data_IF_984491859055
#
_entry.id   IF_984491859055
#
_cell.length_a   1.000
_cell.length_b   1.000
_cell.length_c   1.000
_cell.angle_alpha   90.00
_cell.angle_beta   90.00
_cell.angle_gamma   90.00
#
_symmetry.space_group_name_H-M   'P 1'
#
loop_
_entity.id
_entity.type
_entity.pdbx_description
1 polymer ?
#
# COMPACT_ATOMS: atom_id res chain seq x y z
N UNK A 1 25.31 -1.08 4.41
CA UNK A 1 23.82 -1.65 5.58
C UNK A 1 24.71 -2.67 6.26
N UNK A 2 23.97 -2.90 7.46
CA UNK A 2 24.52 -4.43 8.16
C UNK A 2 23.57 -5.80 7.64
N UNK A 3 24.34 -6.95 7.58
CA UNK A 3 23.66 -7.47 7.08
C UNK A 3 22.44 -8.36 7.55
N UNK A 4 22.12 -8.06 9.10
CA UNK A 4 20.86 -7.84 9.88
C UNK A 4 19.44 -6.89 9.23
N UNK A 5 20.05 -6.34 8.54
CA UNK A 5 19.11 -5.05 8.23
C UNK A 5 18.23 -5.35 6.85
N UNK A 6 19.98 -6.01 6.05
CA UNK A 6 19.29 -6.38 4.73
C UNK A 6 18.32 -7.62 4.58
N UNK A 7 18.44 -8.60 5.79
CA UNK A 7 18.35 -9.42 5.93
C UNK A 7 16.37 -9.16 6.20
N UNK A 8 16.34 -8.23 7.41
CA UNK A 8 15.07 -7.67 7.40
C UNK A 8 14.03 -7.20 6.17
N UNK A 9 14.52 -6.17 5.90
CA UNK A 9 14.85 -5.64 4.63
C UNK A 9 13.92 -6.66 3.48
N UNK A 10 15.04 -7.84 3.32
CA UNK A 10 14.31 -8.81 1.87
C UNK A 10 12.82 -9.18 2.92
N UNK A 11 12.71 -9.97 3.65
CA UNK A 11 11.84 -10.13 4.11
C UNK A 11 10.24 -10.01 4.28
N UNK A 12 10.50 -8.28 4.55
CA UNK A 12 9.68 -7.02 4.56
C UNK A 12 9.12 -7.21 2.87
N UNK A 13 9.52 -7.45 1.95
CA UNK A 13 9.49 -7.17 0.54
C UNK A 13 8.74 -8.29 0.27
N UNK A 14 9.21 -9.14 0.51
CA UNK A 14 8.53 -10.86 0.55
C UNK A 14 6.93 -11.13 1.06
N UNK A 15 7.05 -9.93 2.15
CA UNK A 15 5.66 -10.21 2.81
C UNK A 15 4.65 -9.49 2.13
N UNK A 16 5.10 -7.97 1.69
CA UNK A 16 4.77 -7.04 0.86
C UNK A 16 3.88 -7.58 -0.55
N UNK A 17 5.06 -8.78 -1.16
CA UNK A 17 4.62 -8.95 -2.06
C UNK A 17 3.56 -10.07 -2.37
N UNK A 18 2.66 -11.01 -1.01
CA UNK A 18 2.02 -11.79 -0.92
C UNK A 18 1.13 -11.26 -0.37
N UNK A 19 1.25 -9.85 0.68
CA UNK A 19 -0.24 -9.55 0.65
C UNK A 19 -1.24 -9.50 0.27
N UNK A 20 -1.23 -8.30 -1.29
CA UNK A 20 -2.02 -8.35 -1.42
C UNK A 20 -3.23 -9.81 -2.02
N UNK A 21 -2.41 -11.01 -2.09
CA UNK A 21 -3.07 -12.18 -2.33
C UNK A 21 -3.86 -12.48 -1.31
N UNK A 22 -3.29 -13.00 0.23
CA UNK A 22 -4.00 -12.95 1.55
C UNK A 22 -5.03 -11.94 1.82
N UNK A 23 -4.65 -10.83 1.33
CA UNK A 23 -6.42 -9.98 1.63
C UNK A 23 -7.38 -9.79 0.76
N UNK A 24 -7.23 -10.29 -1.01
CA UNK A 24 -7.83 -10.52 -1.97
C UNK A 24 -8.83 -11.84 -1.15
N UNK A 25 -8.27 -12.82 -0.73
CA UNK A 25 -8.81 -13.71 -0.37
C UNK A 25 -9.87 -13.62 1.09
N UNK A 26 -8.98 -13.34 1.72
CA UNK A 26 -10.06 -12.89 3.08
C UNK A 26 -10.91 -11.33 2.70
N UNK A 27 -10.90 -10.47 1.93
CA UNK A 27 -12.33 -9.99 1.20
C UNK A 27 -13.18 -10.31 0.32
N UNK A 28 -12.51 -11.81 -0.31
CA UNK A 28 -13.68 -11.92 -0.84
C UNK A 28 -14.52 -12.96 0.31
N UNK A 29 -14.30 -13.88 1.22
CA UNK A 29 -14.96 -14.28 1.83
C UNK A 29 -15.77 -12.83 2.39
N UNK A 30 -15.40 -11.68 2.76
CA UNK A 30 -16.07 -11.00 4.05
C UNK A 30 -17.16 -10.41 3.15
N UNK A 31 -16.86 -9.92 1.87
CA UNK A 31 -18.03 -9.25 1.15
C UNK A 31 -19.16 -10.67 0.60
N UNK A 32 -18.73 -11.85 0.54
CA UNK A 32 -19.86 -12.41 -0.06
C UNK A 32 -20.53 -13.16 0.97
N UNK A 33 -20.11 -13.03 2.70
CA UNK A 33 -20.66 -13.54 3.59
C UNK A 33 -21.71 -12.47 4.33
N UNK A 34 -20.56 -11.36 4.85
CA UNK A 34 -20.84 -10.51 5.72
C UNK A 34 -21.01 -9.57 5.56
N UNK A 35 -20.66 -8.86 4.74
CA UNK A 35 -20.72 -7.50 4.05
C UNK A 35 -21.44 -6.83 2.69
N UNK A 36 -22.76 -7.12 2.75
CA UNK A 36 -23.77 -7.23 1.28
C UNK A 36 -24.11 -5.80 0.86
N UNK A 37 -24.08 -5.35 2.42
CA UNK A 37 -24.78 -3.97 1.41
C UNK A 37 -23.58 -2.71 1.05
N UNK A 38 -24.15 -1.99 0.33
CA UNK A 38 -22.79 -0.80 -0.42
C UNK A 38 -21.41 -1.56 -0.29
N UNK A 39 -21.36 -2.35 -0.96
CA UNK A 39 -20.44 -3.59 -2.02
C UNK A 39 -19.35 -2.37 -2.39
N UNK A 40 -19.50 -1.84 -3.62
CA UNK A 40 -19.00 -0.73 -4.37
C UNK A 40 -18.40 0.09 -3.25
N UNK A 41 -18.82 0.89 -2.36
CA UNK A 41 -18.17 1.91 -1.81
C UNK A 41 -17.07 0.58 -0.79
N UNK A 42 -17.46 -0.34 -0.58
CA UNK A 42 -17.10 -1.13 0.76
C UNK A 42 -15.59 -1.53 0.28
N UNK A 43 -15.44 -2.31 -1.90
CA UNK A 43 -14.63 -2.64 -2.04
C UNK A 43 -13.87 -1.58 -2.25
N UNK A 44 -14.00 -0.21 -2.63
CA UNK A 44 -13.18 0.37 -2.90
C UNK A 44 -12.22 1.35 -1.58
N UNK A 45 -13.73 1.12 -1.02
CA UNK A 45 -12.96 1.90 0.34
C UNK A 45 -11.45 0.72 1.11
N UNK A 46 -11.96 -0.23 1.30
CA UNK A 46 -10.74 -1.36 1.59
C UNK A 46 -9.50 -1.32 0.88
N UNK A 47 -9.56 -1.73 -0.44
CA UNK A 47 -9.07 -1.16 -1.53
C UNK A 47 -7.88 -0.26 -1.16
N UNK A 48 -8.53 0.94 -1.27
CA UNK A 48 -8.11 2.52 -1.11
C UNK A 48 -6.94 2.43 0.28
N UNK A 49 -7.35 2.20 1.34
CA UNK A 49 -7.51 1.91 2.32
C UNK A 49 -6.31 0.65 2.96
N UNK A 50 -6.33 -0.11 1.92
CA UNK A 50 -5.30 -1.21 2.19
C UNK A 50 -3.88 -0.54 1.63
N UNK A 51 -4.25 -0.40 0.36
CA UNK A 51 -2.60 0.40 -0.39
C UNK A 51 -2.01 1.63 0.09
N UNK A 52 -3.14 2.58 0.22
CA UNK A 52 -2.25 3.40 1.63
C UNK A 52 -1.56 2.89 2.74
N UNK A 53 -1.36 1.79 3.90
CA UNK A 53 -1.13 1.12 4.41
C UNK A 53 0.18 0.43 3.66
N UNK A 54 0.14 -0.05 2.90
CA UNK A 54 1.33 -0.97 2.04
C UNK A 54 2.11 0.33 1.81
N UNK A 55 1.62 0.93 0.98
CA UNK A 55 3.00 2.32 0.74
C UNK A 55 3.44 2.60 1.77
N UNK A 56 2.44 2.69 3.18
CA UNK A 56 3.61 3.39 4.26
C UNK A 56 4.29 2.42 5.00
N UNK A 57 4.17 1.14 4.36
CA UNK A 57 5.28 0.17 4.98
C UNK A 57 6.16 0.02 3.80
N UNK A 58 6.03 0.39 2.91
CA UNK A 58 7.43 0.27 1.94
C UNK A 58 7.97 1.41 2.13
N UNK A 59 7.44 2.77 2.40
CA UNK A 59 8.40 4.16 3.01
C UNK A 59 8.74 3.65 4.31
N UNK A 60 7.88 2.92 5.30
CA UNK A 60 9.29 2.12 6.99
C UNK A 60 10.58 1.79 6.07
N UNK A 61 10.08 0.71 5.22
CA UNK A 61 11.49 0.02 4.74
C UNK A 61 12.48 0.87 4.12
N UNK A 62 11.89 1.93 3.33
CA UNK A 62 13.09 2.62 2.52
C UNK A 62 13.69 3.89 3.73
N UNK A 63 12.71 3.72 4.55
CA UNK A 63 13.46 5.18 5.99
C UNK A 63 14.59 4.12 6.69
N UNK A 64 14.77 2.88 7.17
CA UNK A 64 15.32 1.71 6.87
C UNK A 64 16.42 1.72 6.22
N UNK A 65 16.14 1.13 5.03
CA UNK A 65 17.25 1.07 4.11
C UNK A 65 18.13 2.32 3.55
N UNK A 66 17.91 3.13 4.04
CA UNK A 66 18.49 4.71 3.27
C UNK A 66 18.82 5.64 4.71
N UNK A 67 18.62 4.94 5.59
CA UNK A 67 19.26 5.94 6.27
C UNK A 67 20.50 6.75 6.90
N UNK A 68 21.11 6.59 6.31
CA UNK A 68 22.17 7.48 6.17
C UNK A 68 22.30 8.39 4.71
N UNK A 69 21.40 8.30 3.93
CA UNK A 69 21.15 9.29 3.13
C UNK A 69 20.13 10.32 3.12
N UNK A 70 20.29 11.45 3.97
CA UNK A 70 19.32 12.53 4.42
C UNK A 70 18.46 13.24 3.25
N UNK A 71 18.51 13.27 2.31
CA UNK A 71 17.35 13.31 1.37
C UNK A 71 16.82 12.50 1.19
N UNK A 72 17.09 10.85 0.61
CA UNK A 72 16.55 9.97 0.59
C UNK A 72 15.35 9.47 2.40
N UNK A 73 15.80 9.76 3.16
CA UNK A 73 15.52 9.55 4.68
C UNK A 73 14.33 10.50 4.93
N UNK A 74 14.18 11.66 4.68
CA UNK A 74 13.34 13.20 4.33
C UNK A 74 11.87 12.25 3.36
N UNK A 75 12.56 12.56 2.35
CA UNK A 75 11.60 11.89 1.23
C UNK A 75 10.97 10.39 1.66
N UNK A 76 11.54 9.70 2.38
CA UNK A 76 10.32 8.18 2.81
C UNK A 76 9.68 8.94 3.98
N UNK A 77 10.50 9.53 5.10
CA UNK A 77 9.93 9.93 6.05
C UNK A 77 8.43 10.87 5.65
N UNK A 78 8.69 11.40 5.05
CA UNK A 78 7.46 12.72 4.20
C UNK A 78 6.29 11.99 3.97
N UNK A 79 6.55 10.66 2.47
CA UNK A 79 6.28 9.43 2.29
C UNK A 79 5.50 9.13 3.54
N UNK A 80 6.08 8.38 4.33
CA UNK A 80 5.16 7.43 5.40
C UNK A 80 4.06 8.37 6.07
N UNK A 81 4.22 9.49 6.44
CA UNK A 81 3.37 10.36 7.24
C UNK A 81 1.92 11.01 6.35
N UNK A 82 2.29 11.09 5.15
CA UNK A 82 1.31 11.30 4.49
C UNK A 82 0.49 10.17 3.90
N UNK A 83 1.16 9.05 3.51
CA UNK A 83 0.50 7.68 3.52
C UNK A 83 -0.72 7.44 5.14
N UNK A 84 0.45 7.51 5.95
CA UNK A 84 -0.48 7.42 7.55
C UNK A 84 -1.52 7.86 7.65
N UNK A 85 -1.16 9.27 7.24
CA UNK A 85 -2.74 10.32 7.84
C UNK A 85 -3.27 10.20 6.70
N UNK A 86 -3.27 9.94 5.15
CA UNK A 86 -4.26 9.59 4.09
C UNK A 86 -5.24 8.22 4.93
N UNK A 87 -4.47 7.24 5.55
CA UNK A 87 -5.11 5.73 5.90
C UNK A 87 -6.29 6.12 6.86
N UNK A 88 -5.43 6.53 7.59
CA UNK A 88 -6.15 7.34 8.98
C UNK A 88 -7.81 8.24 8.51
N UNK A 89 -7.25 9.36 7.98
CA UNK A 89 -8.61 9.71 7.03
C UNK A 89 -9.22 9.19 6.40
N UNK A 90 -9.13 8.03 5.63
CA UNK A 90 -9.79 7.32 4.97
C UNK A 90 -10.56 6.01 5.49
N UNK A 91 -10.14 6.00 6.71
CA UNK A 91 -10.34 4.05 7.38
C UNK A 91 -12.19 4.75 7.94
N UNK A 92 -12.85 5.91 8.55
CA UNK A 92 -14.16 5.83 8.64
C UNK A 92 -14.90 6.13 7.16
N UNK A 93 -15.49 4.63 6.96
CA UNK A 93 -15.92 4.21 5.85
C UNK A 93 -17.25 5.97 5.47
N UNK A 94 -17.42 6.26 5.84
CA UNK A 94 -18.60 7.60 6.08
C UNK A 94 -18.17 8.97 5.39
N UNK A 95 -16.19 9.02 6.20
CA UNK A 95 -15.71 9.94 5.96
C UNK A 95 -15.24 9.89 4.11
N UNK A 96 -14.91 8.72 3.85
CA UNK A 96 -14.47 7.79 2.78
C UNK A 96 -15.09 8.30 1.37
N UNK A 97 -16.69 8.00 2.14
CA UNK A 97 -18.12 8.53 0.78
C UNK A 97 -18.17 9.75 0.78
N UNK A 98 -18.01 10.70 1.96
CA UNK A 98 -18.00 11.84 1.53
C UNK A 98 -16.78 12.66 1.35
N UNK A 99 -15.75 12.17 0.52
CA UNK A 99 -14.32 12.59 0.71
C UNK A 99 -14.35 12.05 -1.31
N UNK A 100 -14.56 10.78 -1.43
CA UNK A 100 -14.18 10.36 -2.88
C UNK A 100 -15.78 10.14 -3.35
N UNK A 101 -16.61 9.79 -2.73
CA UNK A 101 -18.00 9.71 -3.37
C UNK A 101 -19.33 10.83 -3.96
N UNK A 102 -18.93 12.12 -2.97
CA UNK A 102 -20.03 12.49 -2.41
C UNK A 102 -20.20 13.80 -3.65
N UNK A 103 -19.47 13.70 -4.89
CA UNK A 103 -19.71 14.29 -6.09
C UNK A 103 -19.83 13.47 -7.23
N UNK A 104 -19.05 12.71 -7.75
CA UNK A 104 -18.97 11.31 -8.50
C UNK A 104 -18.39 9.91 -8.13
N UNK A 105 -18.79 9.04 -8.36
CA UNK A 105 -17.96 7.53 -7.95
C UNK A 105 -16.93 7.27 -8.90
N UNK A 106 -16.73 8.18 -9.90
CA UNK A 106 -15.46 8.20 -10.75
C UNK A 106 -14.20 8.77 -9.82
N UNK A 107 -14.42 9.23 -8.95
CA UNK A 107 -13.19 9.99 -8.21
C UNK A 107 -12.78 8.69 -7.13
N UNK A 108 -13.37 7.61 -6.53
CA UNK A 108 -13.19 6.87 -6.00
C UNK A 108 -12.03 5.84 -6.89
N UNK A 109 -13.01 5.12 -8.04
CA UNK A 109 -12.41 4.54 -8.86
C UNK A 109 -10.93 5.15 -9.03
N UNK A 110 -10.52 5.97 -9.51
CA UNK A 110 -9.51 6.93 -10.31
C UNK A 110 -8.42 6.78 -9.13
N UNK A 111 -8.88 7.11 -7.86
CA UNK A 111 -8.07 7.28 -7.11
C UNK A 111 -7.31 5.92 -6.40
N UNK A 112 -8.12 4.53 -6.57
CA UNK A 112 -7.58 2.86 -6.33
C UNK A 112 -6.91 2.91 -7.13
N UNK A 113 -7.44 3.05 -8.64
CA UNK A 113 -7.02 2.49 -10.10
C UNK A 113 -5.29 3.55 -9.71
N UNK A 114 -5.15 4.59 -9.79
CA UNK A 114 -3.67 5.13 -9.89
C UNK A 114 -2.79 4.29 -9.16
N UNK A 115 -3.38 4.55 -7.12
CA UNK A 115 -2.57 3.95 -6.15
C UNK A 115 -2.41 2.17 -6.38
N UNK A 116 -3.35 1.57 -6.84
CA UNK A 116 -2.69 0.25 -7.42
C UNK A 116 -1.46 0.10 -8.71
N UNK A 117 -1.52 1.08 -9.81
CA UNK A 117 -1.30 0.73 -10.98
C UNK A 117 0.78 1.74 -10.44
N UNK A 118 0.19 2.36 -9.17
CA UNK A 118 1.67 2.65 -8.57
C UNK A 118 2.48 1.56 -7.97
N UNK A 119 1.29 0.97 -7.21
CA UNK A 119 2.36 0.16 -6.17
C UNK A 119 2.59 -1.48 -6.90
N UNK A 120 1.91 -1.59 -8.35
CA UNK A 120 1.85 -2.24 -9.21
C UNK A 120 3.07 -2.53 -9.66
N UNK A 121 3.64 -1.11 -10.37
CA UNK A 121 4.88 -0.75 -10.90
C UNK A 121 6.39 -0.63 -10.37
N UNK A 122 5.86 -0.03 -8.84
CA UNK A 122 7.01 -0.37 -8.12
C UNK A 122 7.47 -1.72 -7.62
N UNK A 123 6.46 -2.67 -7.44
CA UNK A 123 6.62 -4.10 -6.71
C UNK A 123 7.30 -4.89 -8.37
N UNK A 124 7.23 -4.38 -9.28
CA UNK A 124 7.69 -5.17 -10.70
C UNK A 124 8.90 -4.65 -10.75
N UNK A 125 9.13 -3.13 -10.33
CA UNK A 125 10.54 -2.96 -10.70
C UNK A 125 10.92 -3.59 -9.32
N UNK A 126 10.66 -3.58 -8.27
CA UNK A 126 12.15 -4.06 -6.92
C UNK A 126 12.06 -5.76 -7.27
N UNK A 127 11.09 -6.42 -7.96
CA UNK A 127 11.32 -7.71 -7.86
C UNK A 127 12.25 -7.99 -9.04
N UNK A 128 12.30 -7.18 -10.30
CA UNK A 128 13.27 -7.37 -11.37
C UNK A 128 14.44 -7.12 -10.71
N UNK A 129 14.77 -5.97 -9.73
CA UNK A 129 15.81 -5.91 -9.14
C UNK A 129 17.03 -6.67 -8.22
N UNK A 130 16.17 -7.10 -7.52
CA UNK A 130 16.57 -8.65 -6.24
C UNK A 130 16.85 -9.72 -7.43
N UNK A 131 16.10 -9.93 -8.61
CA UNK A 131 16.56 -11.36 -9.52
C UNK A 131 17.90 -10.88 -10.11
N UNK A 132 18.39 -9.46 -10.41
CA UNK A 132 19.30 -9.20 -11.15
C UNK A 132 20.79 -9.13 -10.41
N UNK A 133 20.39 -8.95 -9.18
CA UNK A 133 21.30 -9.12 -7.74
C UNK A 133 21.94 -10.51 -7.62
N UNK A 134 20.67 -11.60 -7.72
CA UNK A 134 21.13 -12.91 -7.42
C UNK A 134 21.85 -13.87 -8.76
N UNK A 135 22.00 -13.02 -9.62
CA UNK A 135 22.28 -13.36 -10.55
C UNK A 135 24.07 -13.32 -11.30
N UNK A 136 24.49 -12.05 -10.50
CA UNK A 136 25.77 -11.44 -10.36
C UNK A 136 26.96 -11.85 -8.97
#
# INVERSE_FOLDING_TARGET
>A
MNDKTKKFVNVMYKILGVAPVVVLVVFTVLFTFVLKDRLEERILHSATTFLLWMFASVFYIMVIAHFKNRKALAASAVGMLVCVAMAILVTPLDRYVGLCFSRSHIGAYILTAILLVIYSVWYISSVRKNSLEEKL
#
